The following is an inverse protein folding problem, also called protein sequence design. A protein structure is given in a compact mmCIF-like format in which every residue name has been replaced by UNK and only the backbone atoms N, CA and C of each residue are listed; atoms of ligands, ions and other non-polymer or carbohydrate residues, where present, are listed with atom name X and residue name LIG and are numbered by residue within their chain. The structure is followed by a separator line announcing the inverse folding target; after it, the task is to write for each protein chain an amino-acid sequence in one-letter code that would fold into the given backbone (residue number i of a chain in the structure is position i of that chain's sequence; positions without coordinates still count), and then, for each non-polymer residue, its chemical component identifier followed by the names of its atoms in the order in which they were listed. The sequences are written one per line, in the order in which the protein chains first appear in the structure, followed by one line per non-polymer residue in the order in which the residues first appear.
data_IF_683753579710
#
_entry.id   IF_683753579710
#
_cell.length_a   1.000
_cell.length_b   1.000
_cell.length_c   1.000
_cell.angle_alpha   90.00
_cell.angle_beta   90.00
_cell.angle_gamma   90.00
#
_symmetry.space_group_name_H-M   'P 1'
#
loop_
_entity.id
_entity.type
_entity.pdbx_description
1 polymer ?
#
# COMPACT_ATOMS: atom_id res chain seq x y z
N UNK A 1 9.35 -6.68 3.16
CA UNK A 1 10.73 -7.88 2.67
C UNK A 1 11.91 -8.00 2.97
N UNK A 2 12.64 -7.18 3.25
CA UNK A 2 14.18 -7.29 4.16
C UNK A 2 13.57 -8.08 5.42
N UNK A 3 12.44 -7.63 6.33
CA UNK A 3 12.30 -8.26 7.33
C UNK A 3 11.79 -9.50 7.38
N UNK A 4 11.49 -9.80 5.87
CA UNK A 4 11.02 -11.67 6.24
C UNK A 4 12.61 -12.36 5.51
N UNK A 5 13.15 -11.74 4.45
CA UNK A 5 14.54 -12.76 4.70
C UNK A 5 14.88 -12.34 5.87
N UNK A 6 15.45 -11.52 6.49
CA UNK A 6 15.73 -11.88 7.62
C UNK A 6 15.26 -12.45 8.87
N UNK A 7 13.91 -12.99 8.72
CA UNK A 7 13.29 -13.86 9.54
C UNK A 7 13.77 -14.99 9.62
N UNK A 8 13.55 -15.30 8.01
CA UNK A 8 13.68 -16.82 7.49
C UNK A 8 14.99 -16.99 8.19
N UNK A 9 16.09 -16.24 7.55
CA UNK A 9 17.11 -16.61 7.85
C UNK A 9 17.81 -16.75 9.20
N UNK A 10 16.89 -15.91 9.99
CA UNK A 10 17.24 -16.13 11.72
C UNK A 10 16.41 -17.53 12.23
N UNK A 11 15.67 -17.66 11.77
CA UNK A 11 14.57 -19.13 12.31
C UNK A 11 15.13 -20.10 11.91
N UNK A 12 15.08 -20.31 10.43
CA UNK A 12 15.66 -21.67 9.00
C UNK A 12 14.24 -22.25 8.70
N UNK A 13 13.05 -21.22 9.60
CA UNK A 13 12.15 -21.41 8.90
C UNK A 13 11.28 -21.47 7.77
N UNK A 14 10.80 -22.77 6.78
CA UNK A 14 10.40 -22.63 5.26
C UNK A 14 9.43 -21.49 5.26
N UNK A 15 9.00 -20.88 5.96
CA UNK A 15 7.79 -19.52 5.55
C UNK A 15 7.44 -18.60 6.38
N UNK A 16 6.73 -17.68 6.14
CA UNK A 16 6.84 -16.18 7.11
C UNK A 16 5.67 -15.62 7.14
N UNK A 17 4.75 -15.46 7.76
CA UNK A 17 3.37 -14.74 7.67
C UNK A 17 3.96 -13.32 7.89
N UNK A 18 2.74 -12.48 6.67
CA UNK A 18 2.58 -11.34 7.02
C UNK A 18 1.64 -10.58 7.46
N UNK A 19 1.69 -10.00 8.52
CA UNK A 19 0.74 -9.62 9.36
C UNK A 19 0.25 -8.23 9.30
N UNK A 20 0.93 -7.39 9.94
CA UNK A 20 0.13 -5.78 10.01
C UNK A 20 0.85 -5.27 8.70
N UNK A 21 2.00 -5.46 8.32
CA UNK A 21 2.83 -4.97 6.97
C UNK A 21 1.98 -5.60 5.94
N UNK A 22 1.32 -5.87 5.70
CA UNK A 22 0.08 -6.87 4.78
C UNK A 22 -0.90 -5.38 4.33
N UNK A 23 -1.47 -4.89 5.81
CA UNK A 23 -2.47 -4.38 5.73
C UNK A 23 -2.21 -3.00 5.01
N UNK A 24 -2.92 -2.74 3.73
CA UNK A 24 -2.60 -1.49 2.22
C UNK A 24 -1.46 -1.94 1.32
N UNK A 25 -1.08 -3.06 1.74
CA UNK A 25 0.01 -3.21 0.94
C UNK A 25 -0.20 -5.01 0.31
N UNK A 26 -1.03 -5.44 -0.33
CA UNK A 26 -1.47 -6.44 -1.31
C UNK A 26 -0.37 -7.38 -1.81
N UNK A 27 0.20 -6.34 -2.55
CA UNK A 27 1.58 -6.98 -3.26
C UNK A 27 2.49 -7.51 -2.49
N UNK A 28 2.87 -6.85 -0.96
CA UNK A 28 4.11 -7.45 -0.26
C UNK A 28 4.01 -8.97 -0.48
N UNK A 29 3.01 -9.55 -0.21
CA UNK A 29 2.92 -11.19 -0.45
C UNK A 29 4.22 -11.74 -1.66
N UNK A 30 3.28 -10.67 -2.97
CA UNK A 30 3.93 -11.37 -4.04
C UNK A 30 5.20 -11.20 -4.11
N UNK A 31 5.96 -9.99 -3.93
CA UNK A 31 6.83 -9.46 -3.96
C UNK A 31 8.05 -10.25 -2.85
N UNK A 32 7.73 -11.07 -1.70
CA UNK A 32 8.49 -11.54 -0.67
C UNK A 32 8.45 -13.27 -1.55
N UNK A 33 7.49 -13.75 -2.26
CA UNK A 33 7.48 -15.09 -3.18
C UNK A 33 8.27 -15.20 -4.20
N UNK A 34 8.14 -13.91 -5.09
CA UNK A 34 8.91 -13.74 -6.43
C UNK A 34 10.50 -13.65 -5.82
N UNK A 35 10.52 -12.94 -4.25
CA UNK A 35 12.04 -12.85 -3.93
C UNK A 35 13.13 -14.52 -3.72
N UNK A 36 11.99 -15.16 -3.07
CA UNK A 36 12.39 -16.61 -2.33
C UNK A 36 12.45 -17.15 -3.47
N UNK A 37 11.63 -16.98 -4.61
CA UNK A 37 11.50 -18.16 -5.92
C UNK A 37 12.61 -17.90 -6.53
N UNK A 38 13.20 -16.90 -6.93
CA UNK A 38 13.95 -16.04 -7.97
C UNK A 38 15.22 -15.77 -7.94
N UNK A 39 15.09 -15.11 -6.53
CA UNK A 39 16.35 -14.00 -5.81
C UNK A 39 15.82 -12.46 -6.87
N UNK A 40 14.18 -12.26 -7.32
CA UNK A 40 14.38 -11.27 -8.31
C UNK A 40 13.55 -10.44 -7.04
N UNK A 41 14.47 -8.90 -6.61
CA UNK A 41 13.56 -8.11 -6.07
C UNK A 41 12.39 -7.41 -6.85
N UNK A 42 10.89 -7.37 -7.27
CA UNK A 42 10.04 -6.73 -7.65
C UNK A 42 10.02 -5.25 -7.35
N UNK A 43 9.94 -4.48 -8.46
CA UNK A 43 9.22 -2.93 -7.95
C UNK A 43 8.54 -2.79 -6.89
N UNK A 44 8.33 -1.70 -6.31
CA UNK A 44 7.34 -1.25 -5.88
C UNK A 44 6.08 -1.03 -7.40
N UNK A 45 5.03 -0.98 -6.39
CA UNK A 45 3.89 -0.67 -7.12
C UNK A 45 3.67 0.66 -7.50
N UNK A 46 3.15 1.47 -8.28
CA UNK A 46 2.40 2.48 -8.48
C UNK A 46 1.42 2.85 -7.50
N UNK A 47 1.14 4.24 -7.37
CA UNK A 47 -0.52 4.43 -6.60
C UNK A 47 -1.71 4.08 -7.65
N UNK A 48 -1.62 4.16 -8.83
CA UNK A 48 -2.76 3.61 -9.54
C UNK A 48 -2.91 1.86 -8.88
N UNK A 49 -1.88 1.73 -9.33
CA UNK A 49 -2.47 0.01 -8.82
C UNK A 49 -2.65 -0.22 -7.60
N UNK A 50 -1.97 0.27 -6.30
CA UNK A 50 -3.07 0.48 -4.89
C UNK A 50 -4.12 0.89 -4.90
N UNK A 51 -4.38 2.21 -5.73
CA UNK A 51 -6.30 2.52 -5.78
C UNK A 51 -7.16 1.40 -6.74
N UNK A 52 -6.41 0.69 -7.25
CA UNK A 52 -7.14 -0.54 -8.48
C UNK A 52 -7.78 -1.27 -7.00
N UNK A 53 -6.49 -1.89 -6.62
CA UNK A 53 -6.26 -2.98 -5.55
C UNK A 53 -7.30 -2.56 -4.54
N UNK A 54 -7.50 -1.03 -3.99
CA UNK A 54 -8.49 -0.83 -2.61
C UNK A 54 -9.67 -0.63 -3.26
N UNK A 55 -10.10 -0.59 -4.41
CA UNK A 55 -11.12 -0.51 -5.10
C UNK A 55 -11.73 -1.89 -5.58
N UNK A 56 -10.93 -2.49 -5.66
CA UNK A 56 -10.93 -4.70 -5.73
C UNK A 56 -11.35 -4.92 -4.50
N UNK A 57 -10.98 -4.49 -2.94
CA UNK A 57 -10.84 -4.87 -1.92
C UNK A 57 -12.14 -4.51 -1.36
N UNK A 58 -12.60 -3.43 -2.06
CA UNK A 58 -14.09 -2.14 -1.94
C UNK A 58 -15.39 -3.34 -1.85
N UNK A 59 -14.93 -3.72 -3.40
CA UNK A 59 -16.06 -4.78 -3.99
C UNK A 59 -16.69 -5.84 -3.08
N UNK A 60 -15.25 -6.22 -3.19
CA UNK A 60 -15.50 -7.78 -2.17
C UNK A 60 -16.06 -7.74 -1.00
N UNK A 61 -15.34 -6.65 -0.36
CA UNK A 61 -16.37 -6.20 1.20
C UNK A 61 -17.79 -5.84 0.95
N UNK A 62 -18.05 -5.03 -0.15
CA UNK A 62 -19.62 -4.65 0.01
C UNK A 62 -20.30 -6.71 -0.62
N UNK A 63 -19.84 -7.39 -1.40
CA UNK A 63 -20.47 -7.98 -1.84
C UNK A 63 -20.43 -9.04 -0.43
N UNK A 64 -19.47 -9.22 0.24
CA UNK A 64 -19.62 -10.48 1.45
C UNK A 64 -20.39 -9.55 2.46
N UNK A 65 -20.37 -7.80 3.11
CA UNK A 65 -21.17 -7.29 4.36
C UNK A 65 -21.96 -6.79 4.37
N UNK A 66 -22.45 -6.17 2.78
CA UNK A 66 -23.25 -4.85 2.34
C UNK A 66 -22.36 -3.60 2.39
N UNK A 67 -22.86 -2.65 1.82
CA UNK A 67 -21.98 -1.36 1.56
C UNK A 67 -21.81 -0.80 3.22
N UNK A 68 -22.75 -0.33 3.64
CA UNK A 68 -22.95 0.19 4.66
C UNK A 68 -21.35 -0.50 6.46
N UNK A 69 -21.75 -1.68 6.22
CA UNK A 69 -20.65 -2.46 7.01
C UNK A 69 -19.26 -2.23 6.12
N UNK A 70 -18.97 -2.61 5.22
CA UNK A 70 -17.89 -2.17 4.18
C UNK A 70 -16.99 -0.89 4.66
N UNK A 71 -18.32 0.18 4.11
CA UNK A 71 -17.58 1.30 4.36
C UNK A 71 -16.68 1.61 5.90
N UNK A 72 -17.63 1.34 6.63
CA UNK A 72 -17.19 1.30 8.11
C UNK A 72 -15.75 1.11 8.34
N UNK A 73 -15.52 -0.04 8.13
CA UNK A 73 -14.29 -0.89 7.47
C UNK A 73 -13.49 -0.15 6.88
N UNK A 74 -13.54 0.10 5.97
CA UNK A 74 -12.59 0.74 5.27
C UNK A 74 -12.25 2.04 5.60
N UNK A 75 -12.99 2.68 6.16
CA UNK A 75 -12.41 4.13 6.68
C UNK A 75 -11.18 4.13 7.69
N UNK A 76 -10.60 2.81 8.15
CA UNK A 76 -9.33 2.09 8.76
C UNK A 76 -8.27 1.57 8.02
N UNK A 77 -9.22 1.10 6.94
CA UNK A 77 -7.59 0.44 5.74
C UNK A 77 -7.78 0.87 4.83
N UNK A 78 -8.33 1.44 4.11
CA UNK A 78 -8.44 2.82 2.61
C UNK A 78 -7.01 3.69 3.11
N UNK A 79 -6.50 4.21 4.41
CA UNK A 79 -6.14 5.23 4.28
C UNK A 79 -4.96 5.28 4.32
N UNK A 80 -4.88 3.45 4.26
CA UNK A 80 -3.11 2.80 4.33
C UNK A 80 -2.69 2.13 3.36
N UNK A 81 -3.80 2.10 1.86
CA UNK A 81 -3.36 2.10 0.58
C UNK A 81 -2.80 3.54 0.27
N UNK A 82 -2.45 4.41 0.79
CA UNK A 82 -2.22 5.96 0.46
C UNK A 82 -0.86 6.09 0.84
N UNK A 83 -0.44 5.22 2.22
CA UNK A 83 0.59 5.95 2.73
C UNK A 83 1.43 6.35 2.58
N UNK A 84 1.82 5.97 1.66
CA UNK A 84 3.53 5.90 1.06
C UNK A 84 3.49 7.18 0.01
N UNK A 85 2.72 7.84 -0.16
CA UNK A 85 1.81 8.96 -1.19
C UNK A 85 2.61 10.04 -0.72
N UNK A 86 3.47 10.95 -1.54
CA UNK A 86 3.89 12.10 -1.35
C UNK A 86 2.64 12.91 -0.66
N UNK A 87 2.96 13.98 0.51
CA UNK A 87 1.41 14.93 0.63
C UNK A 87 0.32 14.23 1.50
N UNK A 88 0.41 12.45 1.14
CA UNK A 88 -0.86 11.52 1.08
C UNK A 88 -2.16 12.50 2.97
N UNK A 89 -1.42 12.86 3.57
CA UNK A 89 -1.90 13.30 4.83
C UNK A 89 -3.08 13.89 4.68
N UNK A 90 -3.34 14.56 3.97
CA UNK A 90 -4.82 15.17 4.09
C UNK A 90 -5.70 14.13 3.21
N UNK A 91 -5.53 13.57 2.12
CA UNK A 91 -6.22 12.27 1.53
C UNK A 91 -6.35 11.01 2.70
N UNK A 92 -5.14 10.95 3.98
CA UNK A 92 -5.32 9.56 4.39
C UNK A 92 -6.64 10.34 5.76
N UNK A 93 -7.04 11.43 5.64
CA UNK A 93 -7.59 11.67 6.97
C UNK A 93 -9.10 11.74 6.33
N UNK A 94 -9.25 12.27 4.40
CA UNK A 94 -10.54 12.48 4.10
C UNK A 94 -10.96 10.96 4.03
N UNK A 95 -10.23 10.09 3.47
CA UNK A 95 -10.41 8.36 3.52
C UNK A 95 -11.30 7.82 4.98
N UNK A 96 -10.50 8.69 6.02
CA UNK A 96 -10.88 7.83 7.06
C UNK A 96 -12.66 8.93 7.99
N UNK A 97 -12.47 9.93 7.26
CA UNK A 97 -13.95 10.56 8.11
C UNK A 97 -14.64 11.09 7.30
N UNK A 98 -14.45 11.18 6.07
CA UNK A 98 -15.57 11.87 5.01
C UNK A 98 -16.28 10.76 3.86
N UNK A 99 -15.61 9.52 4.14
CA UNK A 99 -16.16 8.22 3.02
C UNK A 99 -17.53 8.06 3.59
N UNK A 100 -18.68 7.84 3.03
CA UNK A 100 -20.17 7.86 3.64
C UNK A 100 -20.42 6.61 2.48
N UNK A 101 -20.02 5.83 1.33
CA UNK A 101 -20.55 5.12 0.15
C UNK A 101 -19.49 4.77 -0.16
N UNK A 102 -19.52 3.89 -1.40
CA UNK A 102 -18.23 3.59 -2.33
C UNK A 102 -18.59 4.45 -3.15
N UNK A 103 -19.29 5.24 -3.88
CA UNK A 103 -18.94 6.57 -4.31
C UNK A 103 -18.45 7.62 -4.20
N UNK A 104 -18.19 7.91 -3.35
CA UNK A 104 -17.43 9.11 -2.41
C UNK A 104 -16.08 8.63 -1.76
N UNK A 105 -15.95 7.06 -1.91
CA UNK A 105 -14.54 6.56 -1.59
C UNK A 105 -14.06 6.49 -2.45
N UNK A 106 -14.77 5.94 -3.85
CA UNK A 106 -13.85 5.78 -5.22
C UNK A 106 -13.47 6.90 -5.48
N UNK A 107 -14.20 7.98 -5.29
CA UNK A 107 -14.08 9.50 -5.71
C UNK A 107 -12.91 10.34 -5.41
N UNK A 108 -12.46 9.74 -3.37
CA UNK A 108 -11.43 10.85 -3.54
C UNK A 108 -10.21 9.56 -3.74
N UNK A 109 -10.17 8.40 -4.42
CA UNK A 109 -9.29 7.51 -4.55
C UNK A 109 -9.25 7.70 -6.00
N UNK A 110 -9.86 8.07 -6.29
CA UNK A 110 -9.67 9.05 -8.20
C UNK A 110 -9.19 10.27 -8.56
N UNK A 111 -9.59 10.91 -7.42
CA UNK A 111 -8.41 12.30 -6.75
C UNK A 111 -6.88 12.04 -7.16
N UNK A 112 -6.45 11.21 -6.10
CA UNK A 112 -5.73 10.86 -5.64
C UNK A 112 -4.54 10.09 -7.28
N UNK A 113 -5.17 9.20 -8.05
CA UNK A 113 -5.05 8.74 -9.22
C UNK A 113 -4.43 10.00 -9.81
N UNK A 114 -5.67 10.68 -9.73
CA UNK A 114 -5.18 11.80 -11.52
C UNK A 114 -3.85 12.77 -10.68
N UNK A 115 -3.42 12.58 -9.37
CA UNK A 115 -2.53 13.61 -9.10
C UNK A 115 -0.99 13.01 -9.09
N UNK A 116 -1.45 11.40 -8.57
CA UNK A 116 -0.23 10.75 -8.56
C UNK A 116 0.06 9.45 -8.63
N UNK A 117 -0.91 9.43 -9.64
CA UNK A 117 -0.98 7.73 -10.25
C UNK A 117 0.12 7.05 -10.76
N UNK A 118 1.03 7.88 -11.24
CA UNK A 118 2.38 6.92 -11.76
C UNK A 118 3.49 7.11 -11.18
N UNK A 119 3.81 7.63 -9.95
CA UNK A 119 4.27 7.62 -8.81
C UNK A 119 4.78 6.36 -8.36
N UNK A 120 5.77 5.54 -8.08
CA UNK A 120 6.03 4.31 -7.33
C UNK A 120 5.88 4.57 -5.66
N UNK A 121 5.07 3.73 -5.04
CA UNK A 121 4.74 3.89 -3.60
C UNK A 121 5.73 2.96 -2.80
N UNK A 122 6.29 3.71 -1.80
CA UNK A 122 7.26 2.97 -0.52
C UNK A 122 5.98 2.45 0.60
N UNK A 123 5.66 1.29 0.57
CA UNK A 123 4.77 0.68 2.03
C UNK A 123 5.22 0.13 3.29
N UNK A 124 6.95 0.41 3.11
CA UNK A 124 7.57 -0.12 4.42
C UNK A 124 7.67 0.03 5.66
N UNK A 125 7.04 1.61 5.71
CA UNK A 125 6.96 2.79 7.11
C UNK A 125 8.29 3.05 6.88
N UNK A 126 9.62 2.75 6.37
CA UNK A 126 10.77 3.62 6.48
C UNK A 126 10.84 5.24 5.25
N UNK A 127 10.77 6.26 6.27
CA UNK A 127 10.79 7.65 5.56
C UNK A 127 11.00 7.28 4.01
N UNK A 128 10.25 7.89 2.94
CA UNK A 128 10.91 8.01 1.70
C UNK A 128 11.83 9.47 1.89
N UNK A 129 13.16 9.53 2.04
CA UNK A 129 13.86 9.88 1.51
C UNK A 129 14.20 9.39 0.11
N UNK A 130 14.17 10.71 -0.90
CA UNK A 130 14.17 10.73 -2.34
C UNK A 130 15.44 10.23 -1.98
N UNK A 131 15.71 9.51 -3.16
CA UNK A 131 17.41 9.67 -3.74
C UNK A 131 17.70 10.79 -3.74
N UNK A 132 18.67 11.50 -2.67
CA UNK A 132 19.18 12.70 -3.10
C UNK A 132 19.96 12.33 -4.16
N UNK A 133 20.04 12.85 -5.47
CA UNK A 133 21.31 12.69 -6.28
C UNK A 133 21.87 14.61 -5.54
N UNK A 134 22.07 14.20 -4.75
CA UNK A 134 22.79 15.68 -4.59
C UNK A 134 24.39 15.73 -5.55
N UNK A 135 24.69 16.11 -6.25
CA UNK A 135 25.96 16.38 -6.80
C UNK A 135 26.76 15.82 -5.40
N UNK A 136 27.83 14.61 -5.89
CA UNK A 136 29.30 14.96 -4.74
C UNK A 136 30.08 16.12 -5.03
N UNK A 137 29.16 17.28 -4.33
CA UNK A 137 30.90 18.12 -4.02
C UNK A 137 31.96 17.08 -3.69
N UNK A 138 32.74 17.14 -4.27
CA UNK A 138 34.09 17.05 -4.30
C UNK A 138 34.85 18.15 -3.55
N UNK A 139 34.95 18.31 -2.73
CA UNK A 139 36.45 18.74 -2.53
C UNK A 139 36.54 18.15 -0.85
#
# INVERSE_FOLDING_TARGET
MEDAVDAIGITGATGVMVARGGVGNPFLCTQIDEYFRSGKKLENPTVHQQIEWCIQLTDMLIDEKGEDCAIRKLRSIAPKFVSGCHRCREYRLRLATETVDRAHLVSILQEIDGKMGLEQINMDGRRTYYPIDLPSDSE
#
